data_IF_144791645370
#
_entry.id   IF_144791645370
#
_cell.length_a   1.000
_cell.length_b   1.000
_cell.length_c   1.000
_cell.angle_alpha   90.00
_cell.angle_beta   90.00
_cell.angle_gamma   90.00
#
_symmetry.space_group_name_H-M   'P 1'
#
loop_
_entity.id
_entity.type
_entity.pdbx_description
1 polymer ?
#
# COMPACT_ATOMS: atom_id res chain seq x y z
N UNK A 1 36.65 -23.31 -19.13
CA UNK A 1 35.31 -24.18 -19.15
C UNK A 1 34.36 -23.76 -18.15
N UNK A 2 34.91 -23.39 -17.01
CA UNK A 2 34.01 -22.85 -15.78
C UNK A 2 33.05 -21.42 -16.06
N UNK A 3 33.46 -21.12 -16.99
CA UNK A 3 32.72 -19.72 -17.59
C UNK A 3 31.41 -19.77 -17.92
N UNK A 4 31.42 -20.89 -18.82
CA UNK A 4 30.32 -21.23 -19.96
C UNK A 4 29.35 -21.63 -19.35
N UNK A 5 29.59 -22.96 -17.93
CA UNK A 5 28.52 -23.62 -16.89
C UNK A 5 27.71 -22.68 -16.18
N UNK A 6 28.56 -21.16 -15.95
CA UNK A 6 27.98 -20.29 -14.80
C UNK A 6 26.90 -19.61 -15.92
N UNK A 7 27.30 -19.27 -17.12
CA UNK A 7 26.48 -18.45 -17.68
C UNK A 7 25.22 -19.45 -18.51
N UNK A 8 25.67 -20.35 -18.58
CA UNK A 8 24.33 -21.61 -18.91
C UNK A 8 23.35 -21.58 -17.91
N UNK A 9 24.64 -21.90 -16.43
CA UNK A 9 23.00 -21.94 -15.06
C UNK A 9 22.33 -20.75 -14.93
N UNK A 10 23.10 -19.45 -15.09
CA UNK A 10 22.18 -17.81 -14.83
C UNK A 10 21.16 -17.95 -15.97
N UNK A 11 21.28 -18.40 -17.37
CA UNK A 11 20.32 -18.93 -18.36
C UNK A 11 19.49 -19.58 -18.04
N UNK A 12 19.16 -20.74 -17.78
CA UNK A 12 18.01 -21.14 -17.06
C UNK A 12 17.22 -21.07 -15.32
N UNK A 13 17.95 -19.57 -15.19
CA UNK A 13 17.41 -18.97 -13.49
C UNK A 13 16.33 -18.04 -14.09
N UNK A 14 16.01 -17.96 -15.62
CA UNK A 14 14.98 -17.11 -15.98
C UNK A 14 14.21 -17.90 -15.39
N UNK A 15 13.03 -17.22 -14.57
CA UNK A 15 11.56 -18.30 -14.21
C UNK A 15 10.56 -17.62 -15.84
N UNK A 16 10.72 -18.33 -17.54
CA UNK A 16 10.42 -18.36 -17.97
C UNK A 16 9.20 -19.27 -18.06
N UNK A 17 8.92 -20.04 -17.13
CA UNK A 17 7.76 -20.84 -16.67
C UNK A 17 6.84 -19.91 -15.96
N UNK A 18 7.11 -18.79 -15.14
CA UNK A 18 6.22 -18.17 -14.76
C UNK A 18 5.28 -17.32 -15.42
N UNK A 19 6.02 -16.92 -17.15
CA UNK A 19 5.25 -16.35 -18.40
C UNK A 19 3.99 -17.15 -18.74
N UNK A 20 4.39 -18.17 -18.25
CA UNK A 20 3.34 -19.49 -19.02
C UNK A 20 2.43 -19.98 -17.82
N UNK A 21 1.87 -18.70 -16.07
CA UNK A 21 0.91 -18.83 -15.35
C UNK A 21 -0.47 -18.61 -15.87
N UNK A 22 -1.27 -19.07 -15.65
CA UNK A 22 -2.69 -18.96 -16.07
C UNK A 22 -2.93 -17.23 -15.70
N UNK A 23 -3.39 -16.22 -16.18
CA UNK A 23 -3.98 -15.12 -16.05
C UNK A 23 -3.14 -14.26 -16.85
N UNK A 24 -1.91 -14.58 -17.29
CA UNK A 24 -1.10 -13.23 -18.06
C UNK A 24 -1.48 -13.06 -19.47
N UNK A 25 -2.46 -13.54 -20.14
CA UNK A 25 -2.81 -13.40 -21.34
C UNK A 25 -1.30 -13.09 -22.33
N UNK A 26 -0.55 -13.62 -21.83
CA UNK A 26 0.68 -13.89 -22.92
C UNK A 26 0.81 -15.13 -23.82
N UNK A 27 0.41 -16.25 -23.28
CA UNK A 27 0.25 -17.53 -24.06
C UNK A 27 -0.45 -17.16 -25.69
N UNK A 28 -1.68 -16.31 -25.51
CA UNK A 28 -2.92 -16.30 -26.48
C UNK A 28 -2.15 -15.61 -27.61
N UNK A 29 -1.29 -14.42 -27.35
CA UNK A 29 -0.61 -13.93 -28.05
C UNK A 29 0.79 -14.38 -28.95
N UNK A 30 1.38 -14.95 -28.10
CA UNK A 30 2.18 -16.25 -28.63
C UNK A 30 2.15 -17.24 -29.14
N UNK A 31 0.94 -17.65 -29.22
CA UNK A 31 0.32 -19.15 -30.56
C UNK A 31 0.54 -18.18 -31.40
N UNK A 32 -0.58 -17.25 -31.57
CA UNK A 32 -0.88 -16.11 -32.22
C UNK A 32 0.25 -16.22 -33.58
N UNK A 33 1.41 -15.33 -32.70
CA UNK A 33 3.03 -15.58 -33.41
C UNK A 33 3.45 -16.22 -34.46
N UNK A 34 3.24 -17.33 -33.44
CA UNK A 34 3.88 -18.63 -33.95
C UNK A 34 2.98 -19.26 -34.91
N UNK A 35 1.88 -19.24 -35.08
CA UNK A 35 0.64 -19.38 -36.24
C UNK A 35 1.23 -18.09 -37.49
N UNK A 36 1.18 -17.04 -37.06
CA UNK A 36 1.26 -15.97 -38.02
C UNK A 36 2.64 -16.39 -38.87
N UNK A 37 4.20 -16.73 -37.52
CA UNK A 37 4.81 -16.90 -38.38
C UNK A 37 4.92 -18.62 -39.80
N UNK A 38 4.35 -19.22 -38.95
CA UNK A 38 4.57 -20.49 -39.42
C UNK A 38 3.27 -20.91 -40.58
N UNK A 39 2.30 -19.57 -41.36
CA UNK A 39 1.86 -19.31 -42.36
C UNK A 39 2.73 -18.63 -43.18
N UNK A 40 3.53 -17.76 -42.34
CA UNK A 40 4.21 -16.94 -43.30
C UNK A 40 5.29 -17.73 -43.80
N UNK A 41 5.96 -18.66 -43.21
CA UNK A 41 6.19 -19.67 -43.77
C UNK A 41 6.16 -20.53 -44.89
N UNK A 42 5.07 -21.12 -44.45
CA UNK A 42 4.50 -22.27 -45.79
C UNK A 42 3.86 -20.98 -46.67
N UNK A 43 3.61 -20.07 -46.96
CA UNK A 43 3.07 -19.29 -48.40
C UNK A 43 4.62 -18.68 -49.01
N UNK A 44 5.76 -18.33 -48.24
CA UNK A 44 7.02 -18.10 -49.10
C UNK A 44 7.71 -19.86 -49.78
N UNK A 45 7.39 -20.46 -48.83
CA UNK A 45 7.66 -22.35 -49.34
C UNK A 45 7.04 -22.59 -50.45
N UNK A 46 5.83 -22.25 -50.87
CA UNK A 46 5.16 -22.04 -51.79
C UNK A 46 5.35 -21.64 -53.42
N UNK A 47 5.77 -20.25 -52.75
CA UNK A 47 6.30 -19.24 -53.59
C UNK A 47 7.75 -19.94 -54.58
N UNK A 48 8.41 -20.01 -53.39
CA UNK A 48 9.84 -20.46 -53.45
C UNK A 48 9.57 -21.99 -54.73
N UNK A 49 8.63 -22.65 -54.40
CA UNK A 49 8.85 -23.90 -55.11
C UNK A 49 8.13 -23.51 -56.54
N UNK A 50 7.25 -22.92 -56.32
CA UNK A 50 6.63 -22.42 -57.91
C UNK A 50 7.30 -21.81 -59.18
N UNK A 51 8.41 -20.78 -58.31
CA UNK A 51 9.28 -20.54 -58.79
C UNK A 51 10.72 -21.25 -59.51
N UNK A 52 10.71 -22.50 -58.85
CA UNK A 52 11.53 -23.45 -59.12
C UNK A 52 11.22 -24.15 -60.01
N UNK A 53 9.61 -24.59 -60.15
CA UNK A 53 9.05 -25.41 -60.84
C UNK A 53 8.79 -24.69 -62.03
N UNK A 54 8.85 -23.64 -62.67
CA UNK A 54 8.43 -22.52 -63.83
C UNK A 54 9.74 -22.60 -64.26
N UNK A 55 11.03 -22.89 -64.21
CA UNK A 55 12.46 -22.20 -64.33
C UNK A 55 13.15 -21.22 -64.43
N UNK A 56 12.59 -20.90 -63.16
CA UNK A 56 13.01 -19.16 -63.32
C UNK A 56 14.46 -19.14 -62.40
N UNK A 57 15.41 -19.12 -63.14
CA UNK A 57 16.55 -19.03 -63.54
C UNK A 57 17.39 -18.42 -61.86
N UNK A 58 17.66 -18.17 -60.53
CA UNK A 58 18.31 -17.06 -59.77
C UNK A 58 19.35 -16.81 -60.31
N UNK A 59 19.73 -15.54 -59.97
CA UNK A 59 20.66 -14.65 -60.57
C UNK A 59 21.95 -15.63 -59.54
N UNK A 60 23.22 -15.37 -59.92
CA UNK A 60 24.57 -16.00 -59.54
C UNK A 60 24.82 -15.74 -58.55
N UNK A 61 24.63 -14.68 -57.91
CA UNK A 61 25.44 -14.68 -56.69
C UNK A 61 24.52 -14.94 -55.13
N UNK A 62 23.35 -15.80 -55.83
CA UNK A 62 22.16 -16.33 -55.10
C UNK A 62 22.74 -17.62 -54.46
N UNK A 63 23.50 -18.37 -55.36
CA UNK A 63 24.71 -19.87 -55.13
C UNK A 63 25.32 -19.59 -53.94
N UNK A 64 25.80 -18.29 -53.85
CA UNK A 64 26.68 -18.41 -52.36
C UNK A 64 25.46 -17.49 -51.34
N UNK A 65 24.78 -16.52 -51.63
CA UNK A 65 23.72 -16.20 -50.48
C UNK A 65 22.82 -17.46 -49.65
N UNK A 66 22.47 -18.42 -50.66
CA UNK A 66 21.66 -19.84 -50.42
C UNK A 66 22.88 -21.10 -50.07
N UNK A 67 24.08 -20.44 -49.93
CA UNK A 67 24.71 -21.96 -49.72
C UNK A 67 24.76 -22.75 -50.45
N UNK A 68 24.35 -23.11 -51.74
CA UNK A 68 24.56 -23.79 -52.39
C UNK A 68 25.44 -25.16 -52.75
N UNK A 69 26.61 -24.95 -52.37
CA UNK A 69 27.91 -25.66 -52.49
C UNK A 69 28.00 -26.86 -51.09
N UNK A 70 27.10 -26.65 -49.91
CA UNK A 70 26.20 -27.45 -49.20
C UNK A 70 25.26 -28.10 -49.26
N UNK A 71 25.33 -30.01 -48.72
CA UNK A 71 24.45 -30.66 -48.79
C UNK A 71 23.29 -30.05 -48.73
N UNK A 72 22.53 -30.11 -49.35
CA UNK A 72 20.50 -29.46 -49.13
C UNK A 72 20.65 -29.81 -47.58
N UNK A 73 20.55 -31.09 -46.92
CA UNK A 73 19.88 -31.48 -45.72
C UNK A 73 20.74 -30.92 -44.62
N UNK A 74 22.65 -30.15 -44.76
CA UNK A 74 23.08 -30.03 -43.89
C UNK A 74 22.88 -28.12 -43.62
N UNK A 75 22.60 -27.92 -44.96
CA UNK A 75 22.19 -26.06 -45.68
C UNK A 75 20.41 -25.88 -44.29
N UNK A 76 19.51 -27.10 -45.02
CA UNK A 76 18.54 -26.64 -43.82
C UNK A 76 18.56 -26.65 -42.55
N UNK A 77 18.95 -27.47 -41.84
CA UNK A 77 19.84 -27.69 -40.33
C UNK A 77 20.70 -26.72 -40.10
N UNK A 78 21.64 -26.00 -40.73
CA UNK A 78 22.30 -24.90 -40.52
C UNK A 78 21.52 -23.53 -40.25
N UNK A 79 20.51 -23.34 -41.07
CA UNK A 79 19.79 -22.23 -41.33
C UNK A 79 18.41 -22.06 -39.94
N UNK A 80 17.91 -23.14 -40.04
CA UNK A 80 17.11 -23.21 -39.03
C UNK A 80 17.71 -23.07 -38.04
N UNK A 81 18.93 -23.96 -37.54
CA UNK A 81 19.54 -23.41 -36.29
C UNK A 81 20.31 -22.02 -36.40
N UNK A 82 20.67 -21.49 -37.05
CA UNK A 82 20.71 -19.65 -37.14
C UNK A 82 19.70 -19.35 -36.94
N UNK A 83 18.74 -19.47 -37.40
CA UNK A 83 17.36 -18.80 -37.08
C UNK A 83 16.61 -18.78 -35.96
N UNK A 84 16.61 -19.95 -35.42
CA UNK A 84 16.62 -20.60 -33.67
C UNK A 84 17.59 -19.52 -33.06
N UNK A 85 18.55 -19.76 -33.14
CA UNK A 85 19.49 -18.33 -32.38
C UNK A 85 19.41 -16.98 -32.48
N UNK A 86 19.12 -16.48 -33.80
CA UNK A 86 18.57 -15.18 -33.84
C UNK A 86 17.52 -14.61 -32.65
N UNK A 87 16.09 -15.93 -33.23
CA UNK A 87 15.04 -15.69 -32.29
C UNK A 87 15.16 -15.71 -30.94
N UNK A 88 16.03 -16.80 -30.55
CA UNK A 88 16.31 -15.99 -28.69
C UNK A 88 16.85 -15.36 -28.73
N UNK A 89 18.17 -15.12 -29.51
CA UNK A 89 19.08 -13.70 -28.87
C UNK A 89 18.08 -12.27 -29.60
N UNK A 90 17.16 -12.22 -30.13
CA UNK A 90 16.41 -11.03 -30.00
C UNK A 90 15.46 -11.19 -29.22
N UNK A 91 14.91 -11.95 -28.67
CA UNK A 91 13.82 -11.93 -27.61
C UNK A 91 14.65 -11.31 -26.44
N UNK A 92 16.06 -12.23 -25.65
CA UNK A 92 17.07 -11.66 -24.98
C UNK A 92 17.11 -10.42 -25.16
N UNK A 93 17.64 -9.58 -26.37
CA UNK A 93 17.95 -8.41 -26.13
C UNK A 93 16.56 -7.57 -26.21
N UNK A 94 15.55 -7.49 -26.78
CA UNK A 94 14.45 -7.03 -26.44
C UNK A 94 13.96 -6.91 -25.22
N UNK A 95 14.05 -8.16 -24.53
CA UNK A 95 13.49 -8.19 -23.44
C UNK A 95 14.68 -7.58 -22.06
N UNK A 96 15.94 -7.12 -22.24
CA UNK A 96 16.70 -6.19 -21.73
C UNK A 96 16.58 -4.72 -22.08
N UNK A 97 16.25 -4.85 -23.46
CA UNK A 97 16.41 -3.27 -23.75
C UNK A 97 14.80 -2.57 -23.14
N UNK A 98 13.68 -3.12 -23.12
CA UNK A 98 12.81 -2.77 -23.01
C UNK A 98 12.52 -2.48 -21.22
N UNK A 99 13.16 -3.50 -19.68
CA UNK A 99 13.72 -3.68 -18.68
C UNK A 99 14.75 -2.49 -18.17
N UNK A 100 14.96 -2.19 -19.35
CA UNK A 100 16.67 -1.29 -18.30
C UNK A 100 15.75 0.41 -18.44
N UNK A 101 14.99 0.75 -19.45
CA UNK A 101 14.13 2.04 -19.78
C UNK A 101 13.46 2.19 -18.63
N UNK A 102 12.60 0.35 -18.06
CA UNK A 102 11.37 0.99 -17.20
C UNK A 102 11.79 0.83 -15.59
N UNK A 103 13.07 0.33 -15.41
CA UNK A 103 13.49 0.34 -13.73
C UNK A 103 14.84 0.30 -13.82
N UNK A 104 15.16 1.79 -13.95
CA UNK A 104 16.88 2.02 -13.28
C UNK A 104 16.64 2.13 -11.78
N UNK A 105 17.60 0.99 -11.35
CA UNK A 105 18.16 0.82 -10.07
C UNK A 105 17.56 0.42 -9.08
N UNK A 106 16.61 -0.95 -9.49
CA UNK A 106 16.43 -1.71 -8.31
C UNK A 106 16.73 -3.07 -9.15
N UNK A 107 17.03 -3.95 -8.56
CA UNK A 107 17.71 -5.71 -8.04
C UNK A 107 16.33 -6.18 -8.87
N UNK A 108 17.13 -6.65 -10.51
CA UNK A 108 16.81 -7.21 -11.84
C UNK A 108 15.74 -8.02 -11.90
N UNK A 109 15.35 -8.84 -10.87
CA UNK A 109 14.78 -10.18 -10.78
C UNK A 109 13.19 -10.45 -10.11
N UNK A 110 12.87 -9.08 -8.91
CA UNK A 110 11.72 -9.28 -8.00
C UNK A 110 11.20 -8.18 -8.44
N UNK A 111 11.08 -6.82 -9.39
CA UNK A 111 10.51 -5.88 -9.51
C UNK A 111 9.30 -6.67 -10.57
N UNK A 112 9.32 -6.92 -11.41
CA UNK A 112 8.26 -6.69 -12.66
C UNK A 112 6.93 -7.56 -12.59
N UNK A 113 7.18 -8.45 -11.88
CA UNK A 113 6.56 -9.80 -11.68
C UNK A 113 5.72 -9.60 -10.09
N UNK A 114 6.35 -8.75 -9.59
CA UNK A 114 5.89 -8.44 -8.18
C UNK A 114 4.90 -7.32 -8.36
N UNK A 115 5.15 -6.14 -9.31
CA UNK A 115 4.71 -4.89 -9.37
C UNK A 115 3.25 -5.40 -10.69
N UNK A 116 3.79 -6.81 -11.25
CA UNK A 116 2.07 -7.19 -12.26
C UNK A 116 1.12 -7.54 -10.84
N UNK A 117 1.52 -8.19 -9.82
CA UNK A 117 0.91 -9.30 -9.08
C UNK A 117 0.61 -8.39 -8.46
N UNK A 118 0.86 -7.19 -7.87
CA UNK A 118 0.62 -6.49 -6.92
C UNK A 118 -0.69 -5.85 -7.46
N UNK A 119 -0.19 -5.18 -8.56
CA UNK A 119 -1.48 -4.24 -9.40
C UNK A 119 -2.32 -5.28 -9.90
N UNK A 120 -2.63 -6.03 -9.75
CA UNK A 120 -3.68 -7.27 -10.72
C UNK A 120 -4.40 -7.99 -9.45
N UNK A 121 -3.88 -8.70 -8.74
CA UNK A 121 -4.10 -9.36 -8.08
C UNK A 121 -4.27 -8.63 -6.38
N UNK A 122 -3.82 -8.10 -5.50
CA UNK A 122 -4.33 -7.31 -4.93
C UNK A 122 -5.81 -6.00 -4.63
N UNK A 123 -5.38 -5.38 -6.19
CA UNK A 123 -6.49 -4.39 -6.16
C UNK A 123 -7.98 -5.50 -6.53
N UNK A 124 -8.28 -6.85 -6.17
CA UNK A 124 -9.46 -7.39 -6.02
C UNK A 124 -8.95 -8.05 -4.63
N UNK A 125 -7.82 -7.81 -4.23
CA UNK A 125 -8.38 -8.16 -2.56
C UNK A 125 -9.45 -7.57 -1.66
N UNK A 126 -9.57 -8.32 -0.62
CA UNK A 126 -10.61 -7.85 0.54
C UNK A 126 -10.59 -6.18 0.89
N UNK A 127 -11.67 -5.24 0.75
CA UNK A 127 -11.92 -4.30 1.49
C UNK A 127 -11.66 -4.31 2.64
N UNK A 128 -10.81 -3.99 3.42
CA UNK A 128 -10.63 -3.96 5.08
C UNK A 128 -10.50 -2.70 5.20
N UNK A 129 -11.56 -2.24 6.53
CA UNK A 129 -11.29 -1.09 7.25
C UNK A 129 -10.52 -1.09 8.42
N UNK A 130 -9.30 -0.13 8.49
CA UNK A 130 -9.00 -0.49 10.13
C UNK A 130 -9.04 1.23 10.47
N UNK A 131 -10.26 0.91 12.28
CA UNK A 131 -10.07 2.02 13.11
C UNK A 131 -9.25 2.00 13.77
N UNK A 132 -8.63 3.22 14.24
CA UNK A 132 -7.59 3.63 15.60
C UNK A 132 -6.27 4.73 15.31
N UNK A 133 -5.90 4.60 15.52
CA UNK A 133 -4.65 6.28 16.38
C UNK A 133 -3.09 5.26 16.13
N UNK A 134 -2.07 6.25 16.02
CA UNK A 134 -0.91 6.43 16.45
C UNK A 134 0.20 4.81 16.02
N UNK A 135 0.88 4.40 16.21
CA UNK A 135 2.06 3.82 15.71
C UNK A 135 1.38 2.07 15.13
N UNK A 136 0.20 1.47 16.12
CA UNK A 136 -0.42 0.22 16.36
C UNK A 136 -0.79 0.40 15.12
N UNK A 137 -2.06 1.15 14.48
CA UNK A 137 -2.30 1.03 13.46
C UNK A 137 -1.45 0.89 12.49
N UNK A 138 -0.59 1.83 12.36
CA UNK A 138 0.56 2.53 11.18
C UNK A 138 1.45 0.84 10.74
N UNK A 139 1.64 0.40 12.18
CA UNK A 139 2.37 -0.81 12.09
C UNK A 139 1.07 -2.27 11.47
N UNK A 140 0.10 -2.01 11.86
CA UNK A 140 -0.94 -2.70 11.16
C UNK A 140 -0.82 -2.90 9.90
N UNK A 141 -1.15 -1.54 8.94
CA UNK A 141 -1.04 -1.18 8.00
C UNK A 141 -0.14 -1.81 7.16
N UNK A 142 1.05 -1.29 7.28
CA UNK A 142 2.19 -1.74 6.77
C UNK A 142 2.55 -2.89 6.42
N UNK A 143 1.98 -3.92 7.09
CA UNK A 143 1.86 -5.48 7.18
C UNK A 143 0.91 -5.53 5.97
N UNK A 144 -0.35 -5.30 6.14
CA UNK A 144 -1.75 -5.22 5.37
C UNK A 144 -1.30 -4.83 4.25
N UNK A 145 -0.67 -4.13 3.73
CA UNK A 145 -0.66 -3.22 2.16
C UNK A 145 -0.01 -4.61 1.12
N UNK A 146 0.61 -5.46 1.79
CA UNK A 146 1.47 -6.65 0.88
C UNK A 146 0.17 -7.88 1.14
N UNK A 147 -1.16 -7.57 1.21
CA UNK A 147 -2.31 -8.12 1.02
C UNK A 147 -3.54 -7.96 0.22
N UNK A 148 -3.57 -6.72 0.18
CA UNK A 148 -4.78 -6.01 -0.26
C UNK A 148 -4.75 -4.48 -0.20
N UNK A 149 -4.84 -3.96 -2.08
CA UNK A 149 -4.69 -2.46 -1.93
C UNK A 149 -6.25 -2.09 -1.58
N UNK A 150 -6.86 -2.35 -1.06
CA UNK A 150 -8.33 -1.65 -0.79
C UNK A 150 -8.92 -1.85 1.10
N UNK A 151 -7.47 -1.11 1.16
CA UNK A 151 -6.85 -0.61 2.41
C UNK A 151 -7.95 0.61 3.03
N UNK A 152 -8.36 0.81 4.14
CA UNK A 152 -9.30 2.05 4.43
C UNK A 152 -9.01 2.89 6.01
N UNK A 153 -8.05 4.02 6.03
CA UNK A 153 -7.33 3.49 7.50
C UNK A 153 -8.75 5.00 8.07
N UNK A 154 -9.02 4.46 9.06
CA UNK A 154 -10.16 5.72 9.97
C UNK A 154 -9.32 5.78 11.33
N UNK A 155 -9.02 7.58 11.52
CA UNK A 155 -8.46 8.17 12.48
C UNK A 155 -9.14 8.67 13.09
N UNK A 156 -8.39 9.00 14.47
CA UNK A 156 -9.03 9.97 15.22
C UNK A 156 -8.43 11.51 14.84
N UNK A 157 -9.08 12.81 14.86
CA UNK A 157 -8.30 13.92 15.15
C UNK A 157 -8.69 14.59 16.42
N UNK A 158 -8.11 13.68 17.47
CA UNK A 158 -8.61 14.50 18.83
C UNK A 158 -7.37 14.67 19.47
N UNK A 159 -6.36 13.80 18.96
CA UNK A 159 -4.84 14.58 19.47
C UNK A 159 -4.53 15.73 19.66
N UNK A 160 -4.19 16.18 20.61
CA UNK A 160 -3.33 17.72 21.39
C UNK A 160 -2.29 17.31 21.84
N UNK A 161 -1.26 16.34 22.02
CA UNK A 161 -0.32 15.78 22.24
C UNK A 161 1.23 16.63 21.17
N UNK A 162 2.47 16.66 21.35
CA UNK A 162 3.67 17.19 21.05
C UNK A 162 3.29 18.32 19.77
N UNK A 163 3.87 17.51 18.50
CA UNK A 163 4.24 18.53 17.72
C UNK A 163 2.38 18.87 16.82
N UNK A 164 1.48 17.98 17.07
CA UNK A 164 0.13 17.83 16.85
C UNK A 164 -0.79 18.98 17.34
N UNK A 165 -0.43 18.89 18.62
CA UNK A 165 -1.00 19.78 19.50
C UNK A 165 -0.40 21.20 19.41
N UNK A 166 0.96 20.94 19.21
CA UNK A 166 1.65 22.65 18.88
C UNK A 166 0.65 23.46 18.03
N UNK A 167 0.54 22.79 17.00
CA UNK A 167 0.41 22.87 15.59
C UNK A 167 -1.02 23.61 15.73
N UNK A 168 -2.32 22.35 16.20
CA UNK A 168 -3.40 22.47 16.62
C UNK A 168 -3.87 24.17 17.39
N UNK A 169 -2.86 24.61 18.24
CA UNK A 169 -3.43 25.45 19.06
C UNK A 169 -3.06 26.48 18.28
N UNK A 170 -1.60 27.08 17.80
CA UNK A 170 -0.99 27.60 16.90
C UNK A 170 -2.02 28.48 16.20
N UNK A 171 -2.26 27.32 14.78
CA UNK A 171 -2.96 27.19 13.64
C UNK A 171 -4.26 26.81 13.77
N UNK A 172 -4.83 26.74 14.78
CA UNK A 172 -6.44 26.38 14.48
C UNK A 172 -6.83 24.94 13.79
N UNK A 173 -5.55 24.21 13.38
CA UNK A 173 -5.52 23.00 12.26
C UNK A 173 -6.50 21.60 12.72
N UNK A 174 -6.28 20.75 12.33
CA UNK A 174 -6.95 19.28 12.70
C UNK A 174 -5.41 18.99 12.64
N UNK A 175 -5.16 17.98 13.90
CA UNK A 175 -4.00 17.26 14.22
C UNK A 175 -3.65 16.39 13.05
N UNK A 176 -2.48 16.10 12.54
CA UNK A 176 -1.95 15.64 11.40
C UNK A 176 -1.08 14.44 11.68
N UNK A 177 -0.93 14.39 13.13
CA UNK A 177 0.01 13.00 13.46
C UNK A 177 -0.01 11.83 13.43
N UNK A 178 -1.76 11.16 13.18
CA UNK A 178 -2.03 9.80 13.23
C UNK A 178 -2.24 9.68 11.91
N UNK A 179 -2.52 10.60 11.08
CA UNK A 179 -2.80 10.59 9.22
C UNK A 179 -1.36 10.70 8.86
N UNK A 180 -0.36 11.19 9.43
CA UNK A 180 0.94 10.97 9.01
C UNK A 180 1.26 9.68 9.05
N UNK A 181 1.09 9.25 9.97
CA UNK A 181 2.10 7.66 10.41
C UNK A 181 0.88 6.80 9.62
N UNK A 182 -0.35 7.26 9.07
CA UNK A 182 -0.64 6.24 8.29
C UNK A 182 -0.28 6.02 6.95
N UNK A 183 -0.58 7.63 6.93
CA UNK A 183 0.46 8.01 5.25
C UNK A 183 1.53 7.16 4.97
N UNK A 184 2.71 7.53 6.15
CA UNK A 184 3.99 6.95 5.90
C UNK A 184 3.92 5.43 5.98
N UNK A 185 3.00 4.56 6.53
CA UNK A 185 3.10 3.24 6.40
C UNK A 185 2.67 2.77 4.90
N UNK A 186 1.32 3.32 4.48
CA UNK A 186 1.11 3.23 3.33
C UNK A 186 1.67 3.63 2.71
N UNK A 187 2.58 4.20 2.42
CA UNK A 187 3.81 4.77 0.82
C UNK A 187 3.87 3.66 0.59
N UNK A 188 4.18 3.83 -0.80
CA UNK A 188 4.99 2.80 -2.08
C UNK A 188 6.37 4.36 -2.65
N UNK A 189 6.39 5.34 -1.96
CA UNK A 189 7.77 6.43 -2.48
C UNK A 189 8.80 5.72 -2.17
N UNK A 190 9.82 6.10 -2.42
CA UNK A 190 10.96 6.17 -2.67
C UNK A 190 11.95 5.99 -0.90
N UNK A 191 11.90 5.09 -0.48
CA UNK A 191 12.77 5.16 1.01
C UNK A 191 13.35 6.76 1.69
N UNK A 192 13.89 7.54 1.06
CA UNK A 192 14.35 8.56 1.32
C UNK A 192 13.08 9.83 1.50
N UNK A 193 12.49 9.68 0.43
CA UNK A 193 11.24 10.40 0.82
C UNK A 193 10.22 10.24 2.15
N UNK A 194 9.86 8.83 1.91
CA UNK A 194 9.56 8.61 3.39
C UNK A 194 10.38 8.82 4.57
N UNK A 195 11.49 8.47 4.27
CA UNK A 195 12.72 8.89 6.19
C UNK A 195 12.42 10.96 6.13
N UNK A 196 12.27 11.55 4.91
CA UNK A 196 12.23 12.70 4.92
C UNK A 196 10.29 13.52 5.52
N UNK A 197 9.46 12.49 5.06
CA UNK A 197 8.21 12.86 5.51
C UNK A 197 8.00 12.30 7.18
N UNK A 198 8.88 11.18 8.03
CA UNK A 198 8.75 10.75 9.12
C UNK A 198 10.04 11.35 9.93
N UNK A 199 10.62 12.76 9.21
CA UNK A 199 11.73 13.34 10.08
C UNK A 199 11.05 14.12 11.46
N UNK A 200 11.59 14.35 12.31
CA UNK A 200 11.82 15.22 13.32
C UNK A 200 12.93 16.02 13.66
N UNK A 201 12.25 17.19 13.39
CA UNK A 201 13.75 18.42 13.96
C UNK A 201 13.89 18.10 15.87
N UNK A 202 15.62 17.60 15.94
CA UNK A 202 16.16 17.53 17.05
C UNK A 202 16.09 19.43 17.63
N UNK A 203 16.58 20.27 16.82
CA UNK A 203 17.22 21.71 16.93
C UNK A 203 16.15 22.67 16.39
N UNK A 204 16.47 23.92 16.61
CA UNK A 204 16.10 25.00 16.45
C UNK A 204 14.93 25.92 16.94
N UNK A 205 15.43 26.97 16.51
CA UNK A 205 13.83 27.73 17.87
C UNK A 205 12.84 27.75 17.24
N UNK A 206 11.68 27.31 17.19
CA UNK A 206 10.22 27.37 17.13
C UNK A 206 10.25 25.55 16.11
N UNK A 207 11.47 25.21 15.29
CA UNK A 207 11.35 23.82 14.85
C UNK A 207 11.47 22.49 15.39
N UNK A 208 12.13 22.71 16.71
CA UNK A 208 13.02 21.80 17.74
C UNK A 208 11.46 20.69 17.99
N UNK A 209 11.30 19.89 18.09
CA UNK A 209 10.22 18.39 18.23
C UNK A 209 9.25 19.02 17.24
N UNK A 210 8.86 19.18 16.19
CA UNK A 210 8.46 19.36 15.25
C UNK A 210 8.36 18.49 14.55
N UNK A 211 7.33 17.65 13.31
CA UNK A 211 7.55 16.67 12.69
C UNK A 211 7.85 17.35 10.92
N UNK A 212 8.20 17.40 10.31
CA UNK A 212 8.63 17.82 8.82
C UNK A 212 6.94 17.33 7.87
N UNK A 213 6.41 16.09 7.71
CA UNK A 213 5.29 15.37 7.97
C UNK A 213 4.23 16.04 8.45
N UNK A 214 4.37 16.35 9.20
CA UNK A 214 2.99 17.30 9.93
C UNK A 214 2.68 18.77 9.49
N UNK A 215 4.27 18.95 9.47
CA UNK A 215 4.35 20.47 8.72
C UNK A 215 3.91 20.93 7.38
N UNK A 216 4.25 19.65 6.61
CA UNK A 216 4.17 19.39 5.09
C UNK A 216 2.38 19.40 5.21
N UNK A 217 1.72 18.08 6.14
CA UNK A 217 0.44 18.33 5.69
C UNK A 217 -0.51 19.81 6.12
N UNK A 218 0.21 20.19 7.05
CA UNK A 218 -0.86 21.61 7.48
C UNK A 218 -0.63 22.06 6.34
N UNK A 219 1.31 22.84 5.75
CA UNK A 219 1.05 23.79 4.30
C UNK A 219 0.41 23.18 3.68
N UNK A 220 0.32 21.61 2.83
CA UNK A 220 -0.35 21.34 2.20
C UNK A 220 -1.95 21.71 2.42
N UNK A 221 -3.02 21.47 3.14
CA UNK A 221 -3.92 22.28 3.92
C UNK A 221 -4.30 23.50 3.54
N UNK A 222 -2.97 24.56 3.82
CA UNK A 222 -2.75 25.91 3.72
C UNK A 222 -3.04 26.35 2.00
N UNK A 223 -2.38 25.79 1.36
CA UNK A 223 -2.38 25.75 -0.29
C UNK A 223 -3.71 25.17 -0.75
N UNK A 224 -4.35 24.02 -0.31
CA UNK A 224 -5.61 23.28 -0.87
C UNK A 224 -6.65 24.33 -0.56
N UNK A 225 -6.79 24.86 0.95
CA UNK A 225 -7.90 25.24 1.67
C UNK A 225 -8.58 23.92 2.30
N UNK A 226 -8.46 22.76 2.47
CA UNK A 226 -8.91 21.87 2.93
C UNK A 226 -8.00 20.52 3.69
N UNK A 227 -8.62 20.44 4.67
CA UNK A 227 -7.41 19.34 5.07
C UNK A 227 -7.63 17.97 4.66
N UNK A 228 -9.41 17.62 4.17
CA UNK A 228 -9.29 16.47 3.40
C UNK A 228 -8.77 16.17 2.11
N UNK A 229 -8.61 17.66 1.63
CA UNK A 229 -7.21 17.68 0.40
C UNK A 229 -6.39 17.47 0.23
N UNK A 230 -5.58 18.04 1.25
CA UNK A 230 -4.51 17.92 1.40
C UNK A 230 -4.05 16.67 2.14
N UNK A 231 -4.46 15.80 2.85
CA UNK A 231 -4.81 14.30 3.05
C UNK A 231 -4.61 13.90 1.59
N UNK A 232 -5.63 13.94 0.92
CA UNK A 232 -5.71 13.35 -0.52
C UNK A 232 -4.61 13.96 -1.06
N UNK A 233 -4.18 14.98 -1.45
CA UNK A 233 -3.06 14.92 -2.53
C UNK A 233 -1.71 14.54 -1.73
N UNK A 234 -1.24 14.76 -0.67
CA UNK A 234 -0.33 14.21 0.63
C UNK A 234 -0.02 12.81 -0.24
N UNK A 235 -1.38 11.71 0.10
CA UNK A 235 -0.71 10.61 -0.09
C UNK A 235 -0.94 10.22 -1.67
N UNK A 236 -1.16 11.08 -2.60
CA UNK A 236 -1.04 11.20 -4.22
C UNK A 236 0.41 11.24 -4.21
N UNK A 237 0.86 12.47 -3.95
CA UNK A 237 2.64 12.46 -3.72
C UNK A 237 3.62 11.23 -3.30
N UNK A 238 2.94 11.04 -2.22
CA UNK A 238 3.55 9.47 -1.30
C UNK A 238 3.40 7.81 -2.02
N UNK A 239 2.49 8.19 -3.17
CA UNK A 239 2.12 6.94 -3.64
C UNK A 239 1.11 5.74 -2.75
N UNK A 240 0.63 6.25 -1.66
CA UNK A 240 -0.23 5.71 -0.86
C UNK A 240 -1.16 4.45 -1.40
N UNK A 241 -0.85 3.89 -0.60
CA UNK A 241 -1.67 2.12 -1.51
C UNK A 241 -2.87 2.25 -0.20
N UNK A 242 -4.05 2.92 -0.86
CA UNK A 242 -5.65 2.69 0.32
C UNK A 242 -6.22 4.47 0.23
N UNK A 243 -6.89 4.20 1.49
CA UNK A 243 -7.31 5.43 1.49
C UNK A 243 -7.09 5.39 3.12
N UNK A 244 -7.18 6.60 3.55
CA UNK A 244 -6.65 7.18 4.96
C UNK A 244 -7.90 8.30 5.47
N UNK A 245 -8.83 8.03 5.87
CA UNK A 245 -10.17 9.04 6.34
C UNK A 245 -10.01 9.54 7.68
N UNK A 246 -10.07 10.97 8.42
CA UNK A 246 -10.64 11.20 9.41
C UNK A 246 -11.74 11.11 9.85
N UNK A 247 -11.95 10.70 11.11
CA UNK A 247 -13.45 9.71 11.59
C UNK A 247 -14.35 11.24 11.45
N UNK A 248 -13.81 12.52 11.36
CA UNK A 248 -14.34 13.58 11.53
C UNK A 248 -13.75 14.50 10.97
N UNK A 249 -14.31 15.77 10.30
CA UNK A 249 -13.76 17.21 9.88
C UNK A 249 -14.13 18.21 11.03
N UNK A 250 -14.69 18.04 12.11
CA UNK A 250 -15.05 18.91 12.99
C UNK A 250 -14.10 18.54 13.82
N UNK A 251 -12.94 19.71 14.95
CA UNK A 251 -12.16 20.05 15.39
C UNK A 251 -13.04 19.45 16.77
N UNK A 252 -12.50 18.13 17.35
CA UNK A 252 -12.91 17.62 18.12
C UNK A 252 -11.88 17.17 19.27
N UNK A 253 -12.28 17.84 20.75
CA UNK A 253 -11.38 17.73 21.98
C UNK A 253 -11.45 15.94 22.32
N UNK A 254 -11.00 15.54 23.15
CA UNK A 254 -11.17 14.07 23.38
C UNK A 254 -11.24 14.24 25.24
N UNK A 255 -11.96 14.12 25.62
CA UNK A 255 -11.65 14.27 27.31
C UNK A 255 -12.81 13.23 28.05
N UNK A 256 -12.08 12.95 29.36
CA UNK A 256 -12.30 11.70 30.04
C UNK A 256 -13.23 12.56 31.45
N UNK A 257 -13.51 11.29 32.09
CA UNK A 257 -14.65 11.79 33.88
C UNK A 257 -13.93 10.45 34.08
N UNK A 258 -13.05 10.75 35.57
CA UNK A 258 -12.11 10.00 36.46
C UNK A 258 -13.42 9.30 37.59
N UNK A 259 -13.81 8.20 38.12
CA UNK A 259 -14.53 7.57 39.14
C UNK A 259 -14.83 8.57 40.50
N UNK A 260 -13.86 9.62 40.39
CA UNK A 260 -13.68 10.42 41.50
C UNK A 260 -14.38 11.77 40.99
N UNK A 261 -15.28 11.72 39.45
CA UNK A 261 -15.75 12.86 38.91
C UNK A 261 -15.13 13.98 38.74
N UNK A 262 -14.01 14.18 38.40
CA UNK A 262 -12.81 14.66 37.76
C UNK A 262 -13.11 14.78 36.37
N UNK A 263 -12.90 15.71 35.54
CA UNK A 263 -13.41 16.38 34.14
C UNK A 263 -11.19 16.47 33.85
N UNK A 264 -11.07 15.72 33.25
CA UNK A 264 -9.82 15.52 31.73
C UNK A 264 -10.25 16.08 30.86
N UNK A 265 -9.22 17.51 30.16
CA UNK A 265 -9.47 17.53 28.79
C UNK A 265 -8.32 17.65 28.44
N UNK A 266 -8.52 16.86 26.81
CA UNK A 266 -6.96 16.77 26.30
C UNK A 266 -6.45 15.76 26.09
N UNK A 267 -6.39 14.62 24.99
CA UNK A 267 -5.78 13.85 25.09
C UNK A 267 -4.59 12.84 25.49
N UNK A 268 -3.63 14.06 25.22
CA UNK A 268 -2.47 14.34 26.01
C UNK A 268 -2.42 14.17 27.59
N UNK A 269 -3.24 14.80 28.17
CA UNK A 269 -3.54 14.55 29.64
C UNK A 269 -4.71 13.00 30.20
N UNK A 270 -4.81 12.42 29.71
CA UNK A 270 -5.86 11.37 29.51
C UNK A 270 -4.47 10.44 29.76
N UNK A 271 -4.17 9.41 30.66
CA UNK A 271 -3.59 8.71 31.32
C UNK A 271 -2.63 9.57 32.85
N UNK A 272 -1.51 10.67 32.22
CA UNK A 272 -0.79 11.34 32.91
C UNK A 272 -1.37 12.00 33.93
N UNK A 273 -2.65 13.01 33.84
CA UNK A 273 -3.52 13.23 34.84
C UNK A 273 -4.43 12.07 35.50
N UNK A 274 -4.60 11.03 35.44
CA UNK A 274 -4.98 10.24 36.49
C UNK A 274 -4.29 9.83 37.20
N UNK A 275 -2.73 10.42 37.45
CA UNK A 275 -2.27 9.96 38.50
C UNK A 275 -2.07 11.75 39.40
N UNK A 276 -3.28 11.01 40.85
CA UNK A 276 -2.60 12.03 41.63
C UNK A 276 -1.07 11.88 42.54
N UNK A 277 0.29 12.32 42.15
CA UNK A 277 1.45 12.31 42.75
C UNK A 277 1.80 10.22 43.21
N UNK A 278 1.70 10.43 44.29
CA UNK A 278 2.81 8.56 44.55
C UNK A 278 0.89 7.25 44.63
N UNK A 279 0.07 7.73 44.40
CA UNK A 279 -1.64 7.19 44.23
C UNK A 279 -1.67 6.13 43.11
N UNK A 280 -2.32 5.11 43.79
CA UNK A 280 -2.99 4.78 42.24
C UNK A 280 -3.58 5.59 40.91
N UNK A 281 -3.72 5.28 40.06
CA UNK A 281 -4.65 5.72 39.62
C UNK A 281 -5.63 6.06 39.13
N UNK A 282 -6.69 6.90 39.20
CA UNK A 282 -7.49 7.11 39.04
C UNK A 282 -8.22 6.19 37.78
N UNK A 283 -9.16 5.83 38.22
CA UNK A 283 -10.27 4.88 36.58
C UNK A 283 -10.82 5.81 36.01
N UNK A 284 -11.06 5.60 34.40
CA UNK A 284 -11.45 6.47 33.66
C UNK A 284 -12.85 6.05 33.90
N UNK A 285 -13.95 6.35 34.14
CA UNK A 285 -15.74 5.95 34.14
C UNK A 285 -15.65 6.31 33.07
N UNK A 286 -15.89 7.60 32.16
CA UNK A 286 -16.60 7.84 30.81
C UNK A 286 -15.30 8.83 29.67
N UNK A 287 -15.48 8.64 28.91
CA UNK A 287 -15.47 9.35 27.73
C UNK A 287 -16.01 9.75 26.64
N UNK A 288 -15.93 10.95 26.31
CA UNK A 288 -16.74 12.07 25.56
C UNK A 288 -15.67 12.80 24.43
N UNK A 289 -16.27 13.09 23.63
CA UNK A 289 -16.05 14.36 22.93
C UNK A 289 -16.12 15.55 22.97
N UNK A 290 -15.96 16.89 22.77
CA UNK A 290 -16.28 18.16 22.96
C UNK A 290 -15.87 18.56 21.31
N UNK A 291 -16.98 19.12 20.69
CA UNK A 291 -18.47 19.05 20.82
C UNK A 291 -19.28 17.17 20.56
N UNK A 292 -20.01 17.19 21.51
CA UNK A 292 -20.72 15.66 21.41
C UNK A 292 -21.60 15.10 20.07
N UNK A 293 -21.57 16.04 19.27
CA UNK A 293 -22.21 16.59 18.30
C UNK A 293 -21.22 16.11 16.92
N UNK A 294 -20.14 16.06 16.80
CA UNK A 294 -19.19 15.95 15.70
C UNK A 294 -20.13 14.75 14.83
N UNK A 295 -20.24 15.86 13.28
CA UNK A 295 -20.19 14.27 12.32
C UNK A 295 -19.81 13.93 11.93
N UNK A 296 -19.71 12.12 11.16
CA UNK A 296 -19.08 11.27 10.41
C UNK A 296 -18.63 12.06 9.45
N UNK A 297 -17.29 11.59 8.97
CA UNK A 297 -16.81 11.80 7.34
C UNK A 297 -17.42 10.93 6.98
N UNK A 298 -18.21 11.12 5.59
CA UNK A 298 -19.40 10.58 4.72
C UNK A 298 -18.53 9.31 4.15
N UNK A 299 -17.34 9.79 3.51
CA UNK A 299 -16.26 8.94 3.28
C UNK A 299 -16.30 7.74 3.96
N UNK A 300 -15.59 7.46 4.94
CA UNK A 300 -15.73 6.88 6.21
C UNK A 300 -16.57 5.71 6.55
N UNK A 301 -18.19 6.49 6.37
CA UNK A 301 -19.21 5.70 6.49
C UNK A 301 -19.49 4.61 5.91
N UNK A 302 -19.01 5.51 4.02
CA UNK A 302 -19.73 4.77 3.15
C UNK A 302 -18.30 3.46 3.50
N UNK A 303 -17.01 3.65 3.48
CA UNK A 303 -15.91 2.53 3.34
C UNK A 303 -16.46 1.37 4.50
N UNK A 304 -17.45 1.76 5.85
CA UNK A 304 -17.74 0.56 6.64
C UNK A 304 -18.48 -0.14 6.33
N UNK A 305 -19.98 0.46 5.71
CA UNK A 305 -20.61 -0.28 5.26
C UNK A 305 -20.51 -1.08 3.74
N UNK A 306 -19.35 -0.60 3.37
CA UNK A 306 -18.64 -1.15 1.86
C UNK A 306 -17.90 -2.11 2.62
N UNK A 307 -17.39 -2.50 3.69
CA UNK A 307 -16.09 -3.40 4.19
C UNK A 307 -16.74 -4.64 3.91
N UNK A 308 -15.41 -5.50 3.82
CA UNK A 308 -15.46 -7.32 4.21
C UNK A 308 -14.88 -7.59 5.48
N UNK A 309 -13.96 -6.90 5.85
CA UNK A 309 -13.64 -6.93 7.19
C UNK A 309 -13.56 -5.65 8.09
N UNK A 310 -13.49 -5.79 9.47
CA UNK A 310 -13.41 -4.06 10.16
C UNK A 310 -12.13 -4.29 11.28
N UNK A 311 -11.37 -3.91 11.14
CA UNK A 311 -10.19 -3.74 12.82
C UNK A 311 -10.60 -2.72 13.16
N UNK A 312 -10.56 -3.11 14.22
CA UNK A 312 -10.61 -1.92 16.04
C UNK A 312 -9.44 -2.24 16.24
N UNK A 313 -8.58 -0.87 16.27
CA UNK A 313 -6.89 -1.12 17.03
C UNK A 313 -5.98 -1.92 15.77
N UNK A 314 -4.90 -2.09 16.52
CA UNK A 314 -4.46 -2.08 17.92
C UNK A 314 -3.69 -0.53 17.80
N UNK A 315 -4.57 -0.22 19.46
CA UNK A 315 -3.62 1.22 19.86
C UNK A 315 -4.67 1.32 20.91
N UNK A 316 -3.77 2.55 22.22
CA UNK A 316 -4.67 2.84 23.38
C UNK A 316 -6.05 2.92 23.02
N UNK A 317 -6.76 2.27 23.92
CA UNK A 317 -8.16 2.07 23.95
C UNK A 317 -9.10 3.27 24.14
N UNK A 318 -8.56 4.25 25.53
CA UNK A 318 -9.22 5.39 25.05
C UNK A 318 -9.12 6.37 24.51
N UNK A 319 -7.77 6.53 23.76
CA UNK A 319 -7.44 7.62 23.02
C UNK A 319 -6.96 7.14 21.49
N UNK A 320 -6.99 6.38 21.16
CA UNK A 320 -6.94 5.95 20.19
C UNK A 320 -7.86 4.87 19.34
N UNK A 321 -8.81 3.87 20.09
CA UNK A 321 -9.40 3.33 19.20
C UNK A 321 -10.78 3.89 19.30
N UNK A 322 -11.39 4.26 20.85
CA UNK A 322 -12.68 4.34 21.08
C UNK A 322 -13.02 5.90 20.83
N UNK A 323 -12.26 7.00 20.93
CA UNK A 323 -12.33 8.48 20.47
C UNK A 323 -13.33 8.33 18.82
N UNK A 324 -12.84 6.90 17.83
CA UNK A 324 -13.31 7.09 16.92
C UNK A 324 -15.05 6.61 16.50
N UNK A 325 -15.22 5.86 17.88
CA UNK A 325 -16.10 5.31 17.81
C UNK A 325 -16.93 6.22 18.49
N UNK A 326 -16.54 7.06 19.54
CA UNK A 326 -17.67 7.94 19.97
C UNK A 326 -18.54 9.33 18.62
N UNK A 327 -17.53 9.39 17.87
CA UNK A 327 -18.54 9.55 16.45
C UNK A 327 -19.37 9.02 16.04
N UNK A 328 -21.30 9.30 16.23
CA UNK A 328 -22.22 8.76 15.91
C UNK A 328 -22.06 8.05 14.96
N UNK A 329 -21.97 8.99 13.74
CA UNK A 329 -21.98 7.77 12.44
C UNK A 329 -21.25 6.96 12.12
N UNK A 330 -19.84 7.12 12.82
CA UNK A 330 -19.01 5.63 13.00
C UNK A 330 -19.39 4.81 13.67
N UNK A 331 -19.93 5.33 14.80
CA UNK A 331 -20.48 4.21 15.26
C UNK A 331 -21.17 2.88 14.77
N UNK A 332 -22.89 3.91 14.66
CA UNK A 332 -23.71 3.27 13.40
C UNK A 332 -22.96 2.52 12.26
N UNK A 333 -22.40 2.48 11.70
CA UNK A 333 -21.85 2.35 10.84
C UNK A 333 -21.41 1.40 10.95
N UNK A 334 -20.44 0.83 12.30
CA UNK A 334 -19.96 -0.19 12.50
C UNK A 334 -21.26 -1.12 12.95
N UNK A 335 -21.76 -0.84 13.74
CA UNK A 335 -22.66 -1.88 14.24
C UNK A 335 -23.59 -2.09 13.15
N UNK A 336 -24.23 -1.28 12.12
CA UNK A 336 -24.98 -1.64 10.51
C UNK A 336 -24.31 -2.34 9.97
N UNK A 337 -23.13 -2.52 9.63
CA UNK A 337 -22.21 -3.05 8.32
C UNK A 337 -22.46 -4.31 9.01
N UNK A 338 -22.57 -5.64 7.91
CA UNK A 338 -22.34 -6.60 7.86
C UNK A 338 -21.04 -7.87 7.81
N UNK A 339 -20.36 -6.82 7.95
CA UNK A 339 -19.03 -7.47 7.80
C UNK A 339 -18.47 -7.83 9.37
N UNK A 340 -17.43 -8.88 9.62
CA UNK A 340 -17.06 -9.30 10.81
C UNK A 340 -16.28 -7.95 11.16
N UNK A 341 -16.21 -8.18 12.21
CA UNK A 341 -15.58 -6.92 12.85
C UNK A 341 -14.46 -7.85 13.79
N UNK A 342 -13.17 -7.59 13.78
CA UNK A 342 -12.40 -8.04 14.44
C UNK A 342 -11.41 -6.97 15.47
N UNK A 343 -11.39 -7.19 16.97
CA UNK A 343 -10.47 -5.79 17.98
C UNK A 343 -9.12 -6.69 17.94
N UNK A 344 -8.21 -5.85 17.63
CA UNK A 344 -6.80 -6.74 17.88
C UNK A 344 -6.37 -6.33 19.29
N UNK A 345 -6.50 -6.92 20.15
CA UNK A 345 -6.49 -6.42 21.81
C UNK A 345 -4.67 -5.58 21.86
N UNK A 346 -4.61 -4.56 22.94
CA UNK A 346 -3.48 -4.54 23.25
C UNK A 346 -2.53 -5.70 24.09
N UNK A 347 -1.52 -5.64 23.76
CA UNK A 347 0.09 -6.91 24.45
C UNK A 347 0.05 -6.37 25.71
N UNK A 348 -0.26 -5.03 25.99
CA UNK A 348 0.15 -4.68 27.24
C UNK A 348 -1.17 -3.27 27.91
N UNK A 349 -1.12 -3.34 29.47
CA UNK A 349 -1.39 -2.53 29.60
C UNK A 349 -1.26 -1.44 29.50
N UNK A 350 -2.10 0.22 29.44
CA UNK A 350 -1.24 1.57 29.70
C UNK A 350 -1.91 1.91 31.25
N UNK A 351 -0.50 2.42 31.20
CA UNK A 351 -0.68 3.10 32.76
C UNK A 351 -1.86 4.33 32.37
N UNK A 352 -2.80 4.56 33.83
CA UNK A 352 -3.78 5.78 33.69
C UNK A 352 -4.60 5.60 32.65
N UNK A 353 -4.95 4.45 31.60
CA UNK A 353 -6.04 3.85 30.93
C UNK A 353 -6.48 2.57 31.09
N UNK A 354 -5.53 1.68 31.32
CA UNK A 354 -6.17 0.17 31.16
C UNK A 354 -5.36 -0.99 32.12
N UNK A 355 -5.19 -0.02 32.91
CA UNK A 355 -5.00 -0.89 34.42
C UNK A 355 -5.17 -2.03 34.67
N UNK A 356 -4.81 -2.96 34.97
CA UNK A 356 -5.38 -4.17 35.52
C UNK A 356 -6.33 -4.94 34.79
N UNK A 357 -6.54 -4.47 33.05
CA UNK A 357 -7.54 -4.89 32.18
C UNK A 357 -6.64 -6.22 31.74
N UNK A 358 -7.83 -6.91 32.18
CA UNK A 358 -7.54 -8.23 30.89
C UNK A 358 -8.36 -8.07 29.54
N UNK A 359 -7.93 -8.73 28.71
CA UNK A 359 -8.65 -8.99 27.36
C UNK A 359 -10.51 -8.73 27.21
N UNK A 360 -10.85 -9.52 28.20
CA UNK A 360 -12.60 -9.05 28.49
C UNK A 360 -12.66 -8.11 29.00
N UNK A 361 -12.00 -7.39 29.78
CA UNK A 361 -12.19 -5.95 30.17
C UNK A 361 -12.04 -5.03 29.33
N UNK A 362 -11.23 -5.45 27.78
CA UNK A 362 -11.01 -3.90 27.08
C UNK A 362 -12.25 -4.60 26.38
N UNK A 363 -12.85 -6.17 25.92
CA UNK A 363 -13.98 -6.25 25.29
C UNK A 363 -15.63 -5.95 25.64
N UNK A 364 -15.12 -5.24 26.95
CA UNK A 364 -17.09 -4.76 27.71
C UNK A 364 -17.03 -3.31 27.73
N UNK A 365 -15.80 -2.80 27.98
CA UNK A 365 -15.50 -1.26 27.34
C UNK A 365 -16.01 -1.26 25.81
N UNK A 366 -15.44 -1.71 24.87
CA UNK A 366 -15.74 -1.86 23.50
C UNK A 366 -17.19 -1.74 23.37
N UNK A 367 -17.98 -2.96 23.58
CA UNK A 367 -19.35 -3.58 24.07
C UNK A 367 -20.37 -2.40 24.48
N UNK A 368 -19.81 -1.82 25.64
CA UNK A 368 -20.47 -0.56 26.47
C UNK A 368 -20.65 0.59 25.21
N UNK A 369 -19.86 0.96 24.40
CA UNK A 369 -19.58 1.92 23.42
C UNK A 369 -20.21 1.58 22.20
N UNK A 370 -19.76 0.47 21.33
CA UNK A 370 -20.77 -0.08 20.75
C UNK A 370 -22.62 0.01 20.85
N UNK A 371 -22.91 -0.51 22.33
CA UNK A 371 -24.25 -0.47 22.58
C UNK A 371 -24.58 -1.83 22.68
N UNK A 372 -23.89 -3.03 22.27
CA UNK A 372 -24.39 -4.40 21.59
C UNK A 372 -22.97 -5.33 22.20
#
# INVERSE_FOLDING_TARGET
MTHIASAVRRFFQFDFLKWFYPGMHIKRWLALTIIGVAMMTFGLSYIVREAYLTGFTLPDFMYYVTAQFIPRYIRGVAFMMTAMGLIVFSIWKLNDSLISVLVPNRTRTESLVNTIYTQRFLSRGPKIVAIGGGTGLATLLRGLKEYTRNLTAIVTVADDGGSSGVLRRELGVLPPGDVRNCIAALADAEPLVTRLFQYRFSEGSGLAGHSFGNLFIVAMSGVVGSFEDAIRQTSRVLAVRGQIIPSTLANVTLCARTEDMRTIEGESQIGPSTTNGDGPPDRISEIYLLPDNAPAHPEAVRAILEADLILLGPGSLYTSVLPNLLVEGIRRSVIASSAPKAYICNVATQYGETDGFNVAAHLLTLEEKLGK
#
